data_IF_110321109338
#
_entry.id   IF_110321109338
#
_cell.length_a   1.000
_cell.length_b   1.000
_cell.length_c   1.000
_cell.angle_alpha   90.00
_cell.angle_beta   90.00
_cell.angle_gamma   90.00
#
_symmetry.space_group_name_H-M   'P 1'
#
loop_
_entity.id
_entity.type
_entity.pdbx_description
1 polymer ?
#
# COMPACT_ATOMS: atom_id res chain seq x y z
N UNK A 1 36.92 25.11 21.07
CA UNK A 1 36.14 23.58 21.18
C UNK A 1 34.20 23.82 20.29
N UNK A 2 33.71 23.89 19.28
CA UNK A 2 32.60 24.25 18.78
C UNK A 2 32.51 24.16 17.26
N UNK A 3 32.77 22.79 16.94
CA UNK A 3 31.65 21.66 16.32
C UNK A 3 30.79 22.71 14.86
N UNK A 4 31.51 22.64 13.89
CA UNK A 4 30.67 22.35 12.59
C UNK A 4 29.01 21.78 13.12
N UNK A 5 28.32 21.93 12.23
CA UNK A 5 26.74 21.32 11.67
C UNK A 5 26.41 21.65 10.36
N UNK A 6 26.88 20.92 9.59
CA UNK A 6 26.99 20.76 7.99
C UNK A 6 26.78 19.02 7.62
N UNK A 7 26.27 18.37 8.31
CA UNK A 7 26.35 16.74 7.75
C UNK A 7 25.52 16.07 7.65
N UNK A 8 23.85 16.83 7.87
CA UNK A 8 22.60 16.41 8.26
C UNK A 8 21.48 16.36 6.76
N UNK A 9 22.23 16.99 6.13
CA UNK A 9 21.24 18.06 4.86
C UNK A 9 21.76 16.83 3.82
N UNK A 10 22.65 16.01 3.71
CA UNK A 10 23.37 15.09 2.39
C UNK A 10 22.72 13.84 2.44
N UNK A 11 22.21 13.63 3.88
CA UNK A 11 22.17 11.99 3.90
C UNK A 11 20.34 12.06 3.86
N UNK A 12 19.32 12.86 3.94
CA UNK A 12 18.45 13.02 3.41
C UNK A 12 17.76 12.78 2.03
N UNK A 13 18.73 13.45 1.39
CA UNK A 13 19.03 14.12 0.23
C UNK A 13 19.47 12.54 -0.77
N UNK A 14 19.53 11.44 -0.14
CA UNK A 14 19.62 9.84 -0.62
C UNK A 14 18.23 9.30 -0.82
N UNK A 15 17.34 9.74 0.03
CA UNK A 15 16.15 8.54 -0.09
C UNK A 15 14.65 9.62 -0.45
N UNK A 16 14.96 10.43 -1.49
CA UNK A 16 14.33 11.28 -2.20
C UNK A 16 13.98 10.81 -3.87
N UNK A 17 12.63 10.38 -4.04
CA UNK A 17 12.67 10.08 -5.50
C UNK A 17 12.49 11.57 -5.78
N UNK A 18 13.51 12.29 -6.36
CA UNK A 18 12.87 13.62 -7.21
C UNK A 18 11.92 13.14 -7.92
N UNK A 19 10.95 13.77 -7.50
CA UNK A 19 9.78 14.48 -8.54
C UNK A 19 9.66 15.59 -8.92
N UNK A 20 10.28 15.55 -10.22
CA UNK A 20 11.04 16.86 -11.07
C UNK A 20 11.17 18.04 -10.43
N UNK A 21 12.69 18.62 -10.16
CA UNK A 21 12.52 20.23 -10.32
C UNK A 21 13.28 20.58 -11.63
N UNK A 22 12.55 20.92 -12.51
CA UNK A 22 12.76 21.73 -13.54
C UNK A 22 11.51 22.14 -14.38
N UNK A 23 10.25 22.52 -14.01
CA UNK A 23 9.49 23.64 -14.86
C UNK A 23 9.66 25.06 -15.58
N UNK A 24 10.43 25.34 -16.14
CA UNK A 24 10.57 26.22 -17.06
C UNK A 24 9.17 25.97 -17.78
N UNK A 25 8.32 27.34 -17.95
CA UNK A 25 6.89 27.16 -18.72
C UNK A 25 6.97 26.42 -19.76
N UNK A 26 6.14 25.95 -19.68
CA UNK A 26 5.31 25.65 -21.04
C UNK A 26 4.25 24.45 -21.16
N UNK A 27 3.38 24.26 -22.01
CA UNK A 27 1.92 23.84 -21.89
C UNK A 27 1.01 22.42 -21.31
N UNK A 28 0.14 22.78 -20.44
CA UNK A 28 -0.88 21.57 -20.29
C UNK A 28 -0.57 20.06 -20.77
N UNK A 29 -0.15 19.00 -20.48
CA UNK A 29 -0.14 17.85 -21.09
C UNK A 29 -1.43 17.22 -20.89
N UNK A 30 -2.28 16.94 -21.92
CA UNK A 30 -3.88 16.51 -22.05
C UNK A 30 -3.74 15.15 -21.36
N UNK A 31 -4.39 14.45 -20.74
CA UNK A 31 -4.76 13.35 -20.41
C UNK A 31 -4.06 11.83 -20.08
N UNK A 32 -4.01 11.81 -18.67
CA UNK A 32 -4.82 10.87 -18.56
C UNK A 32 -5.01 10.79 -16.98
N UNK A 33 -6.44 11.85 -16.78
CA UNK A 33 -7.27 11.53 -15.48
C UNK A 33 -8.22 10.44 -15.71
N UNK A 34 -8.65 9.41 -14.10
CA UNK A 34 -9.75 9.25 -14.04
C UNK A 34 -10.82 9.40 -14.22
N UNK A 35 -11.80 9.26 -15.15
CA UNK A 35 -12.89 9.79 -15.96
C UNK A 35 -13.94 9.63 -14.53
N UNK A 36 -14.09 10.56 -13.62
CA UNK A 36 -15.21 10.63 -12.78
C UNK A 36 -15.95 11.82 -13.13
N UNK A 37 -16.44 11.07 -14.57
CA UNK A 37 -17.77 12.12 -15.13
C UNK A 37 -18.93 11.01 -15.92
N UNK A 38 -19.01 10.07 -15.54
CA UNK A 38 -20.21 8.89 -15.43
C UNK A 38 -20.90 8.75 -14.55
N UNK A 39 -20.60 9.78 -13.53
CA UNK A 39 -21.46 9.50 -12.24
C UNK A 39 -21.96 10.52 -11.97
N UNK A 40 -22.38 11.87 -12.51
CA UNK A 40 -22.83 12.97 -12.41
C UNK A 40 -23.92 12.68 -13.18
N UNK A 41 -24.56 12.19 -13.68
CA UNK A 41 -25.82 12.42 -13.93
C UNK A 41 -27.08 11.40 -13.36
N UNK A 42 -26.35 10.45 -12.63
CA UNK A 42 -27.11 10.11 -11.58
C UNK A 42 -27.39 10.18 -10.10
N UNK A 43 -26.28 11.22 -10.02
CA UNK A 43 -26.53 11.89 -8.64
C UNK A 43 -27.29 13.42 -8.78
N UNK A 44 -27.55 13.59 -9.57
CA UNK A 44 -28.96 14.60 -9.16
C UNK A 44 -29.84 14.40 -9.19
N UNK A 45 -30.29 12.85 -8.97
CA UNK A 45 -31.54 12.27 -8.04
C UNK A 45 -31.58 11.89 -7.17
N UNK A 46 -30.13 11.77 -6.78
CA UNK A 46 -30.30 11.39 -5.44
C UNK A 46 -30.15 12.06 -4.47
N UNK A 47 -30.24 13.57 -4.38
CA UNK A 47 -29.95 14.52 -3.07
C UNK A 47 -31.92 14.78 -3.23
N UNK A 48 -32.17 13.94 -1.93
CA UNK A 48 -33.58 14.36 -1.17
C UNK A 48 -33.43 13.21 0.09
N UNK A 49 -32.91 12.09 0.21
CA UNK A 49 -32.70 11.63 1.54
C UNK A 49 -31.72 11.46 2.44
N UNK A 50 -31.16 12.38 3.16
CA UNK A 50 -30.12 12.24 4.33
C UNK A 50 -30.94 11.60 5.25
N UNK A 51 -31.50 10.45 5.69
CA UNK A 51 -31.91 9.82 6.92
C UNK A 51 -30.75 8.92 6.93
N UNK A 52 -30.32 9.47 8.50
CA UNK A 52 -29.74 8.62 9.47
C UNK A 52 -29.53 6.80 9.20
N UNK A 53 -28.64 6.98 8.04
CA UNK A 53 -27.89 5.75 8.19
C UNK A 53 -26.93 5.34 9.16
N UNK A 54 -26.74 4.35 10.26
CA UNK A 54 -25.56 4.26 10.75
C UNK A 54 -24.63 3.35 9.75
N UNK A 55 -23.37 3.43 10.15
CA UNK A 55 -22.80 2.66 9.84
C UNK A 55 -23.01 1.18 9.76
N UNK A 56 -22.64 0.58 8.89
CA UNK A 56 -22.73 -0.85 8.54
C UNK A 56 -21.49 -1.51 8.04
N UNK A 57 -21.75 -3.21 8.52
CA UNK A 57 -20.32 -3.85 7.58
C UNK A 57 -21.29 -3.86 6.32
N UNK A 58 -20.51 -3.98 4.95
CA UNK A 58 -20.65 -4.20 3.41
C UNK A 58 -20.06 -5.54 3.68
N UNK A 59 -21.41 -6.60 2.92
CA UNK A 59 -21.12 -7.99 2.52
C UNK A 59 -20.51 -7.64 1.65
N UNK A 60 -18.89 -8.21 1.29
CA UNK A 60 -17.84 -7.79 -0.11
C UNK A 60 -18.52 -9.31 -1.29
N UNK A 61 -19.78 -9.83 -0.86
CA UNK A 61 -20.25 -10.48 -1.75
C UNK A 61 -18.55 -12.06 -2.55
N UNK A 62 -17.92 -12.52 -1.36
CA UNK A 62 -16.50 -12.99 -1.38
C UNK A 62 -17.03 -14.61 -2.39
N UNK A 63 -18.46 -14.78 -2.77
CA UNK A 63 -19.04 -16.31 -2.92
C UNK A 63 -18.51 -15.87 -4.89
N UNK A 64 -19.34 -14.52 -5.12
CA UNK A 64 -19.16 -14.09 -6.60
C UNK A 64 -17.99 -13.86 -7.14
N UNK A 65 -16.69 -14.14 -6.63
CA UNK A 65 -15.77 -13.64 -7.39
C UNK A 65 -15.44 -14.54 -8.19
N UNK A 66 -15.11 -13.61 -9.49
CA UNK A 66 -13.96 -14.25 -10.12
C UNK A 66 -12.93 -14.46 -10.01
N UNK A 67 -12.21 -15.84 -10.08
CA UNK A 67 -10.56 -16.26 -9.41
C UNK A 67 -9.94 -17.42 -10.71
N UNK A 68 -8.89 -16.95 -10.52
CA UNK A 68 -7.85 -17.92 -11.27
C UNK A 68 -7.30 -19.28 -10.11
N UNK A 69 -6.61 -20.47 -10.60
CA UNK A 69 -6.08 -20.90 -9.70
C UNK A 69 -4.73 -20.80 -10.31
N UNK A 70 -4.20 -21.11 -8.92
CA UNK A 70 -2.86 -20.86 -9.50
C UNK A 70 -2.06 -22.25 -8.90
N UNK A 71 -1.12 -22.63 -10.78
CA UNK A 71 -0.74 -24.00 -10.63
C UNK A 71 0.61 -23.76 -10.97
N UNK A 72 1.62 -23.42 -10.32
CA UNK A 72 2.50 -23.48 -10.71
C UNK A 72 3.39 -24.81 -11.08
N UNK A 73 4.23 -24.15 -12.15
CA UNK A 73 5.46 -25.64 -12.28
C UNK A 73 6.39 -25.65 -11.54
N UNK A 74 6.59 -26.89 -10.93
CA UNK A 74 7.96 -26.31 -9.76
C UNK A 74 9.21 -26.39 -10.44
N UNK A 75 9.58 -26.21 -11.53
CA UNK A 75 10.78 -25.91 -12.13
C UNK A 75 11.07 -24.38 -12.76
N UNK A 76 9.80 -23.76 -12.79
CA UNK A 76 9.48 -22.29 -13.72
C UNK A 76 9.26 -21.06 -12.39
N UNK A 77 10.52 -20.26 -12.38
CA UNK A 77 10.24 -19.38 -11.52
C UNK A 77 10.12 -18.27 -12.09
N UNK A 78 9.34 -16.59 -11.47
CA UNK A 78 9.08 -15.66 -11.70
C UNK A 78 9.91 -14.68 -10.46
N UNK A 79 11.19 -14.12 -10.92
CA UNK A 79 11.64 -13.45 -10.30
C UNK A 79 10.97 -11.96 -9.46
N UNK A 80 10.22 -11.65 -8.50
CA UNK A 80 9.98 -10.66 -8.56
C UNK A 80 10.70 -9.57 -8.41
N UNK A 81 10.04 -7.87 -8.90
CA UNK A 81 11.19 -7.00 -8.81
C UNK A 81 9.97 -5.85 -8.50
N UNK A 82 10.73 -5.52 -7.13
CA UNK A 82 9.77 -4.11 -6.42
C UNK A 82 11.04 -3.29 -5.82
N UNK A 83 10.90 -2.06 -5.94
CA UNK A 83 11.28 -0.84 -6.62
C UNK A 83 11.04 0.14 -6.04
N UNK A 84 10.49 0.85 -6.65
CA UNK A 84 9.11 1.85 -6.16
C UNK A 84 8.59 2.47 -5.30
N UNK A 85 8.80 3.38 -4.09
CA UNK A 85 8.28 3.48 -3.43
C UNK A 85 8.94 3.50 -2.24
N UNK A 86 7.55 3.35 -1.53
CA UNK A 86 7.99 2.84 0.17
C UNK A 86 6.97 1.32 0.10
N UNK A 87 7.40 0.90 1.71
CA UNK A 87 6.61 -0.43 2.13
C UNK A 87 5.05 -0.65 1.46
N UNK A 88 4.15 0.09 1.39
CA UNK A 88 2.93 -0.04 0.84
C UNK A 88 2.75 -0.22 -0.89
N UNK A 89 3.49 0.32 -1.46
CA UNK A 89 4.08 0.28 -3.18
C UNK A 89 4.91 -1.34 -3.03
N UNK A 90 5.65 -1.41 -2.76
CA UNK A 90 6.15 -2.83 -2.28
C UNK A 90 5.34 -4.12 -2.38
N UNK A 91 4.53 -4.08 -1.49
CA UNK A 91 3.22 -4.72 -1.14
C UNK A 91 2.13 -4.97 -2.47
N UNK A 92 1.85 -3.95 -3.24
CA UNK A 92 1.19 -3.75 -4.27
C UNK A 92 1.96 -4.05 -5.51
N UNK A 93 3.25 -3.95 -5.23
CA UNK A 93 4.18 -4.80 -6.67
C UNK A 93 4.26 -5.87 -6.24
N UNK A 94 4.30 -6.80 -5.12
CA UNK A 94 4.20 -7.96 -4.95
C UNK A 94 2.79 -8.62 -5.15
N UNK A 95 1.77 -8.19 -5.07
CA UNK A 95 0.18 -8.84 -5.28
C UNK A 95 -0.16 -8.70 -6.85
N UNK A 96 0.55 -8.06 -7.30
CA UNK A 96 0.46 -7.87 -8.96
C UNK A 96 1.38 -9.10 -9.66
N UNK A 97 2.33 -9.16 -8.82
CA UNK A 97 3.59 -10.40 -9.07
C UNK A 97 3.03 -11.28 -8.82
N UNK A 98 2.57 -11.75 -7.78
CA UNK A 98 1.26 -12.69 -7.33
C UNK A 98 0.43 -13.50 -8.50
N UNK A 99 -0.10 -12.34 -9.00
CA UNK A 99 -1.13 -12.36 -10.12
C UNK A 99 -0.27 -12.86 -11.55
N UNK A 100 0.59 -12.42 -11.70
CA UNK A 100 1.20 -12.22 -12.97
C UNK A 100 2.25 -13.79 -12.61
N UNK A 101 2.67 -14.43 -11.75
CA UNK A 101 2.89 -15.81 -11.42
C UNK A 101 2.01 -16.54 -11.32
N UNK A 102 0.93 -16.38 -10.96
CA UNK A 102 -0.34 -17.29 -11.36
C UNK A 102 -0.76 -17.33 -13.02
N UNK A 103 -1.04 -15.93 -13.76
CA UNK A 103 -0.98 -16.18 -15.05
C UNK A 103 -0.36 -17.12 -15.73
N UNK A 104 0.74 -17.22 -15.57
CA UNK A 104 2.63 -17.85 -16.28
C UNK A 104 2.68 -19.47 -15.45
N UNK A 105 1.44 -19.51 -14.85
CA UNK A 105 1.87 -20.54 -14.07
C UNK A 105 3.29 -21.25 -13.53
N UNK A 106 4.26 -19.73 -13.44
CA UNK A 106 5.15 -20.15 -11.96
C UNK A 106 5.41 -19.84 -10.90
N UNK A 107 6.38 -20.28 -9.89
CA UNK A 107 6.24 -20.11 -8.82
C UNK A 107 6.92 -18.94 -8.37
N UNK A 108 6.54 -17.69 -7.40
CA UNK A 108 7.02 -16.60 -7.60
C UNK A 108 8.11 -16.79 -6.31
N UNK A 109 9.19 -15.60 -6.34
CA UNK A 109 10.34 -15.98 -5.79
C UNK A 109 10.13 -14.51 -5.24
N UNK A 110 10.01 -14.44 -3.90
CA UNK A 110 9.96 -13.33 -2.89
C UNK A 110 11.61 -12.62 -3.02
N UNK A 111 11.83 -11.53 -3.09
CA UNK A 111 13.07 -10.69 -3.23
C UNK A 111 14.17 -10.98 -2.22
N UNK A 112 15.50 -11.11 -1.73
CA UNK A 112 16.30 -11.14 -0.81
C UNK A 112 16.02 -9.50 -0.16
N UNK A 113 16.23 -9.58 1.20
CA UNK A 113 16.39 -8.16 2.14
C UNK A 113 17.54 -7.40 1.90
N UNK A 114 18.53 -7.88 0.66
CA UNK A 114 20.26 -6.92 0.34
C UNK A 114 19.49 -6.62 -0.89
N UNK A 115 18.40 -6.56 -1.66
CA UNK A 115 17.79 -5.91 -3.09
C UNK A 115 16.88 -5.49 -2.65
N UNK A 116 15.87 -5.89 -1.74
CA UNK A 116 14.59 -5.56 -1.18
C UNK A 116 14.28 -5.32 0.09
N UNK A 117 12.48 -5.19 0.11
CA UNK A 117 12.70 -5.34 1.84
C UNK A 117 12.61 -6.48 2.89
N UNK A 118 12.38 -6.51 3.93
CA UNK A 118 12.85 -7.31 4.97
C UNK A 118 11.47 -8.04 5.09
N UNK A 119 10.52 -8.59 3.81
CA UNK A 119 9.27 -9.00 4.12
C UNK A 119 8.50 -9.86 5.01
N UNK A 120 10.24 -11.06 5.47
CA UNK A 120 9.59 -12.16 6.82
C UNK A 120 9.53 -11.10 7.91
N UNK A 121 9.77 -10.19 7.91
CA UNK A 121 9.54 -8.93 9.17
C UNK A 121 7.93 -9.19 9.57
N UNK A 122 7.50 -8.62 8.38
CA UNK A 122 6.59 -7.65 7.89
C UNK A 122 4.90 -8.64 7.91
N UNK A 123 5.03 -10.21 6.98
CA UNK A 123 4.36 -11.09 6.55
C UNK A 123 4.63 -12.20 6.59
N UNK A 124 4.05 -13.24 6.68
CA UNK A 124 4.29 -14.90 7.03
C UNK A 124 4.24 -15.47 4.88
N UNK A 125 5.86 -16.03 5.06
CA UNK A 125 5.58 -16.58 3.57
C UNK A 125 4.66 -17.66 3.34
N UNK A 126 4.93 -18.35 4.79
CA UNK A 126 4.48 -20.44 4.75
C UNK A 126 2.75 -19.57 4.80
N UNK A 127 1.98 -18.48 5.13
CA UNK A 127 0.54 -18.76 5.32
C UNK A 127 0.42 -18.40 3.78
N UNK A 128 1.21 -17.91 3.11
CA UNK A 128 0.67 -18.08 1.55
C UNK A 128 0.29 -19.12 1.15
N UNK A 129 1.48 -19.95 0.94
CA UNK A 129 1.53 -20.92 0.18
C UNK A 129 0.25 -21.71 1.12
N UNK A 130 -0.10 -22.36 2.56
CA UNK A 130 -0.83 -22.24 3.43
C UNK A 130 -2.36 -22.35 2.82
N UNK A 131 -2.37 -20.77 2.11
CA UNK A 131 -3.73 -20.04 1.36
C UNK A 131 -3.91 -20.92 0.28
N UNK A 132 -3.06 -21.57 -0.80
CA UNK A 132 -3.17 -21.98 -1.60
C UNK A 132 -3.31 -23.91 -1.55
N UNK A 133 -2.64 -24.06 -0.32
CA UNK A 133 -2.49 -25.46 -0.04
C UNK A 133 -1.55 -26.09 -1.29
N UNK A 134 -0.30 -25.69 -1.52
CA UNK A 134 0.90 -25.62 -2.47
C UNK A 134 1.71 -24.66 -2.87
N UNK A 135 2.91 -24.89 -2.56
CA UNK A 135 4.59 -24.15 -2.50
C UNK A 135 3.70 -23.28 -4.03
N UNK A 136 3.47 -22.03 -3.83
CA UNK A 136 3.38 -20.77 -4.68
C UNK A 136 4.39 -19.94 -4.78
N UNK A 137 5.10 -19.80 -3.68
CA UNK A 137 5.65 -18.99 -2.95
C UNK A 137 6.75 -19.13 -2.18
N UNK A 138 8.27 -18.88 -2.91
CA UNK A 138 9.28 -19.37 -1.64
C UNK A 138 10.10 -17.72 -1.37
N UNK A 139 10.91 -18.19 -0.04
CA UNK A 139 12.20 -16.91 -0.76
C UNK A 139 13.15 -17.33 -1.33
N UNK A 140 13.64 -16.02 -1.51
CA UNK A 140 15.47 -15.92 -2.34
C UNK A 140 15.97 -16.87 -1.57
N UNK A 141 16.19 -17.58 -0.21
CA UNK A 141 17.14 -18.36 0.38
C UNK A 141 16.37 -19.95 -0.37
N UNK A 142 15.76 -19.92 -0.18
CA UNK A 142 14.88 -21.32 -1.25
C UNK A 142 15.42 -21.47 -2.17
N UNK A 143 15.11 -20.66 -2.99
CA UNK A 143 15.54 -19.84 -4.24
C UNK A 143 16.69 -20.70 -4.70
N UNK A 144 17.73 -19.88 -3.66
CA UNK A 144 19.11 -20.39 -4.33
C UNK A 144 19.50 -21.35 -3.88
N UNK A 145 19.07 -21.77 -2.67
CA UNK A 145 19.25 -23.31 -2.77
C UNK A 145 19.00 -24.29 -3.76
N UNK A 146 17.48 -24.25 -4.14
CA UNK A 146 17.38 -25.03 -5.68
C UNK A 146 17.83 -24.93 -6.97
N UNK A 147 18.85 -23.76 -6.83
CA UNK A 147 19.84 -23.39 -7.81
C UNK A 147 21.19 -23.71 -7.89
N UNK A 148 21.33 -23.76 -6.59
CA UNK A 148 22.72 -23.71 -6.03
C UNK A 148 24.04 -24.07 -7.44
N UNK A 149 24.24 -24.56 -8.30
CA UNK A 149 24.76 -24.96 -9.25
C UNK A 149 24.38 -23.87 -10.31
N UNK A 150 23.17 -22.81 -10.82
CA UNK A 150 22.92 -22.16 -11.77
C UNK A 150 21.88 -21.05 -11.07
N UNK A 151 22.42 -20.12 -10.85
CA UNK A 151 21.78 -19.02 -10.16
C UNK A 151 21.69 -17.75 -11.47
N UNK A 152 21.03 -18.07 -12.61
CA UNK A 152 20.46 -17.34 -13.99
C UNK A 152 19.30 -16.74 -13.96
N UNK A 153 18.90 -15.40 -14.12
CA UNK A 153 17.60 -15.29 -14.75
C UNK A 153 17.91 -15.23 -16.42
N UNK A 154 17.15 -16.10 -17.14
CA UNK A 154 16.81 -16.62 -18.27
C UNK A 154 16.51 -15.44 -19.04
N UNK A 155 15.78 -14.48 -18.71
CA UNK A 155 14.90 -13.38 -19.58
C UNK A 155 14.36 -12.31 -17.98
N UNK A 156 14.98 -11.26 -18.22
CA UNK A 156 14.71 -10.28 -17.85
C UNK A 156 13.61 -8.77 -18.83
N UNK A 157 12.30 -9.23 -18.10
CA UNK A 157 11.23 -8.94 -19.23
C UNK A 157 11.46 -7.19 -18.39
N UNK A 158 11.13 -6.37 -18.94
CA UNK A 158 10.81 -4.73 -18.21
C UNK A 158 8.92 -4.44 -18.71
N UNK A 159 8.50 -4.29 -17.68
CA UNK A 159 6.77 -4.31 -18.21
C UNK A 159 6.55 -2.31 -19.04
N UNK A 160 7.58 -1.39 -18.05
CA UNK A 160 7.94 -0.16 -18.35
C UNK A 160 9.35 0.18 -19.27
N UNK A 161 9.25 0.54 -20.27
CA UNK A 161 10.61 1.26 -20.98
C UNK A 161 10.90 2.71 -20.24
N UNK A 162 9.83 3.52 -19.59
CA UNK A 162 10.13 4.70 -19.29
C UNK A 162 9.69 5.44 -17.71
N UNK A 163 10.57 5.99 -17.62
CA UNK A 163 11.56 6.59 -17.77
C UNK A 163 12.89 6.06 -18.07
N UNK A 164 13.22 4.64 -17.37
CA UNK A 164 14.08 4.06 -17.63
C UNK A 164 13.38 2.36 -17.53
N UNK A 165 14.42 1.72 -17.91
CA UNK A 165 13.18 -0.10 -18.48
C UNK A 165 13.83 -0.45 -17.07
N UNK A 166 12.49 -1.31 -16.57
CA UNK A 166 12.21 -2.19 -15.64
C UNK A 166 12.19 -1.31 -14.89
N UNK A 167 12.03 0.29 -14.53
CA UNK A 167 12.35 0.90 -13.53
C UNK A 167 13.59 0.33 -12.25
N UNK A 168 14.70 -0.23 -12.97
CA UNK A 168 15.56 -0.48 -12.23
C UNK A 168 17.03 0.42 -12.51
N UNK A 169 17.58 0.46 -11.82
CA UNK A 169 18.79 1.55 -11.58
C UNK A 169 19.88 0.61 -12.03
N UNK A 170 21.45 1.06 -11.94
CA UNK A 170 22.26 0.71 -11.99
C UNK A 170 22.94 -0.42 -10.77
N UNK A 171 22.40 0.45 -9.78
CA UNK A 171 23.07 0.29 -8.06
C UNK A 171 21.81 -1.36 -7.32
N UNK A 172 20.83 -1.47 -8.32
CA UNK A 172 19.78 -2.20 -8.24
C UNK A 172 20.05 -3.43 -8.80
N UNK A 173 20.87 -3.42 -9.86
CA UNK A 173 21.43 -4.46 -10.79
C UNK A 173 22.49 -4.70 -10.36
N UNK A 174 23.59 -4.04 -9.76
CA UNK A 174 24.88 -4.44 -8.73
C UNK A 174 24.21 -5.28 -7.10
N UNK A 175 23.37 -4.55 -6.61
CA UNK A 175 23.00 -5.44 -5.75
C UNK A 175 22.20 -7.14 -6.07
N UNK A 176 21.72 -7.06 -6.76
CA UNK A 176 21.24 -8.53 -7.57
C UNK A 176 22.46 -9.01 -7.94
N UNK A 177 23.53 -8.78 -8.72
CA UNK A 177 24.22 -9.50 -9.46
C UNK A 177 25.71 -10.17 -7.98
N UNK A 178 25.82 -9.01 -7.15
CA UNK A 178 26.22 -9.67 -5.41
C UNK A 178 25.79 -10.74 -4.65
N UNK A 179 24.61 -10.48 -5.40
CA UNK A 179 23.58 -11.97 -4.59
C UNK A 179 24.09 -13.33 -5.35
N UNK A 180 25.04 -13.56 -6.49
CA UNK A 180 25.39 -14.30 -7.27
C UNK A 180 24.31 -14.80 -8.52
N UNK A 181 23.57 -13.77 -8.57
CA UNK A 181 22.85 -13.95 -9.82
C UNK A 181 23.13 -13.75 -11.21
N UNK A 182 23.68 -14.23 -11.64
CA UNK A 182 23.65 -13.93 -13.33
C UNK A 182 22.37 -13.61 -14.21
N UNK A 183 22.48 -12.82 -15.07
CA UNK A 183 21.44 -12.05 -15.90
C UNK A 183 21.37 -11.64 -17.66
N UNK A 184 20.50 -12.03 -18.53
CA UNK A 184 20.42 -11.27 -19.32
C UNK A 184 20.40 -9.83 -19.54
N UNK A 185 20.53 -9.13 -20.33
CA UNK A 185 19.97 -7.50 -20.75
C UNK A 185 18.50 -7.22 -20.34
N UNK A 186 18.05 -6.02 -19.43
CA UNK A 186 16.58 -6.37 -19.80
C UNK A 186 16.09 -5.73 -20.67
N UNK A 187 14.85 -6.19 -20.89
CA UNK A 187 14.22 -6.22 -22.67
C UNK A 187 12.71 -5.40 -22.23
N UNK A 188 12.22 -4.88 -23.27
CA UNK A 188 10.94 -4.28 -22.72
C UNK A 188 9.68 -5.26 -23.90
N UNK A 189 8.66 -5.41 -22.94
CA UNK A 189 7.39 -5.90 -23.24
C UNK A 189 7.20 -5.40 -24.22
N UNK A 190 7.10 -3.50 -23.65
CA UNK A 190 6.27 -2.80 -24.36
C UNK A 190 7.08 -1.55 -24.26
N UNK A 191 6.72 -0.56 -25.21
CA UNK A 191 7.52 0.64 -24.96
C UNK A 191 6.36 1.84 -23.99
N UNK A 192 6.32 1.73 -22.88
CA UNK A 192 5.59 1.89 -22.01
C UNK A 192 6.11 3.03 -20.92
N UNK A 193 5.46 4.14 -20.44
CA UNK A 193 5.61 4.77 -19.77
C UNK A 193 5.08 5.07 -17.96
N UNK A 194 5.46 5.02 -16.94
CA UNK A 194 4.81 4.57 -15.70
C UNK A 194 4.36 6.03 -15.51
N UNK A 195 4.32 6.94 -15.96
CA UNK A 195 3.26 8.39 -16.11
C UNK A 195 2.41 8.38 -16.78
N UNK A 196 2.25 7.01 -17.80
CA UNK A 196 0.55 7.34 -18.53
C UNK A 196 0.61 5.52 -18.51
N UNK A 197 0.18 4.82 -17.60
CA UNK A 197 0.37 3.34 -18.03
C UNK A 197 -0.68 2.84 -18.72
N UNK A 198 -0.67 2.01 -19.96
CA UNK A 198 -1.76 1.41 -20.34
C UNK A 198 -2.91 0.39 -19.80
N UNK A 199 -3.83 0.72 -19.95
CA UNK A 199 -4.86 -0.78 -19.68
C UNK A 199 -4.61 -1.87 -20.29
N UNK A 200 -4.23 -3.01 -19.61
CA UNK A 200 -3.71 -4.17 -20.28
C UNK A 200 -4.62 -5.35 -19.49
N UNK A 201 -5.26 -6.43 -20.72
CA UNK A 201 -5.70 -7.55 -20.50
C UNK A 201 -4.73 -8.40 -19.77
N UNK A 202 -5.21 -9.49 -18.97
CA UNK A 202 -4.89 -10.67 -18.81
C UNK A 202 -4.15 -11.77 -19.94
N UNK A 203 -4.48 -11.57 -20.80
CA UNK A 203 -4.24 -12.31 -22.20
C UNK A 203 -3.24 -11.53 -22.71
N UNK A 204 -2.90 -10.11 -22.29
CA UNK A 204 -2.39 -9.66 -23.06
C UNK A 204 -0.65 -9.81 -22.09
N UNK A 205 -0.75 -9.63 -21.33
CA UNK A 205 -0.14 -10.40 -20.59
C UNK A 205 0.30 -11.55 -20.86
N UNK A 206 -0.35 -12.59 -20.97
CA UNK A 206 0.13 -13.80 -20.76
C UNK A 206 0.86 -13.70 -22.36
N UNK A 207 0.20 -13.16 -23.51
CA UNK A 207 1.27 -13.11 -24.65
C UNK A 207 2.51 -12.88 -24.63
N UNK A 208 2.46 -11.70 -23.53
CA UNK A 208 3.96 -11.16 -23.54
C UNK A 208 5.10 -11.63 -22.76
N UNK A 209 4.71 -12.11 -21.63
CA UNK A 209 5.33 -12.83 -20.76
C UNK A 209 5.56 -13.98 -20.42
N UNK A 210 4.79 -15.15 -21.39
CA UNK A 210 4.69 -16.24 -21.48
C UNK A 210 5.88 -16.78 -21.82
N UNK A 211 6.91 -17.89 -21.21
CA UNK A 211 8.23 -18.22 -21.60
C UNK A 211 8.25 -19.55 -21.44
N UNK A 212 9.14 -19.94 -22.23
CA UNK A 212 9.62 -21.39 -21.77
C UNK A 212 10.81 -21.77 -20.62
N UNK A 213 11.26 -20.56 -20.59
CA UNK A 213 12.74 -20.09 -20.15
C UNK A 213 12.45 -20.50 -18.19
N UNK A 214 13.39 -21.17 -17.63
CA UNK A 214 13.19 -21.70 -16.30
C UNK A 214 12.90 -20.74 -14.90
N UNK A 215 13.36 -19.64 -15.49
CA UNK A 215 13.96 -18.25 -14.36
C UNK A 215 13.84 -16.95 -15.50
N UNK A 216 12.59 -15.84 -15.17
CA UNK A 216 11.90 -15.02 -15.63
C UNK A 216 12.51 -14.08 -14.38
N UNK A 217 12.79 -12.56 -14.89
CA UNK A 217 12.55 -11.74 -14.01
C UNK A 217 11.49 -10.84 -14.83
N UNK A 218 10.90 -10.38 -14.11
CA UNK A 218 9.35 -8.99 -14.55
C UNK A 218 10.43 -7.71 -13.47
N UNK A 219 10.31 -6.74 -14.52
CA UNK A 219 10.69 -5.12 -13.91
C UNK A 219 9.54 -4.97 -13.10
N UNK A 220 9.45 -3.51 -12.47
CA UNK A 220 9.06 -2.97 -11.42
C UNK A 220 7.33 -2.96 -11.72
N UNK A 221 6.40 -3.27 -11.29
CA UNK A 221 4.81 -3.56 -11.66
C UNK A 221 3.54 -2.50 -11.14
N UNK A 222 4.37 -1.66 -10.12
CA UNK A 222 3.70 -0.98 -9.37
C UNK A 222 2.72 0.08 -9.91
N UNK A 223 2.77 0.60 -11.08
CA UNK A 223 1.98 1.29 -11.86
C UNK A 223 1.57 0.62 -12.97
N UNK A 224 1.33 -0.78 -13.04
CA UNK A 224 0.90 -1.58 -13.90
C UNK A 224 -0.60 -1.10 -13.84
N UNK A 225 -1.43 -1.17 -14.78
CA UNK A 225 -2.93 -0.88 -14.78
C UNK A 225 -3.08 -2.01 -16.06
N UNK A 226 -3.24 -3.38 -14.76
CA UNK A 226 -3.80 -4.89 -15.84
C UNK A 226 -5.46 -5.02 -15.05
N UNK A 227 -5.88 -5.31 -15.65
CA UNK A 227 -7.36 -6.03 -14.62
C UNK A 227 -7.94 -5.49 -13.80
N UNK A 228 -7.30 -4.12 -13.20
CA UNK A 228 -7.55 -3.47 -11.60
C UNK A 228 -8.90 -3.68 -11.58
N UNK A 229 -10.00 -3.85 -11.81
CA UNK A 229 -11.04 -4.20 -11.24
C UNK A 229 -11.50 -5.40 -10.59
N UNK A 230 -10.53 -6.63 -11.65
CA UNK A 230 -10.89 -7.68 -11.07
C UNK A 230 -9.16 -7.94 -10.24
N UNK A 231 -8.57 -7.21 -10.23
CA UNK A 231 -7.07 -7.39 -9.40
C UNK A 231 -7.46 -7.13 -7.56
N UNK A 232 -8.11 -5.66 -7.99
CA UNK A 232 -8.62 -5.09 -6.38
C UNK A 232 -10.26 -5.46 -6.26
N UNK A 233 -10.93 -6.67 -6.51
CA UNK A 233 -12.03 -7.26 -5.80
C UNK A 233 -11.99 -7.68 -4.46
N UNK A 234 -12.65 -7.52 -3.62
CA UNK A 234 -12.46 -8.38 -2.29
C UNK A 234 -11.63 -9.80 -2.49
N UNK A 235 -10.72 -9.86 -1.84
CA UNK A 235 -10.17 -10.84 -1.49
C UNK A 235 -9.27 -11.25 -3.06
N UNK A 236 -9.21 -10.24 -3.97
CA UNK A 236 -8.48 -10.55 -5.32
C UNK A 236 -9.07 -11.22 -6.12
N UNK A 237 -7.86 -12.00 -7.03
CA UNK A 237 -7.92 -12.68 -8.21
C UNK A 237 -7.79 -14.24 -8.72
N UNK A 238 -6.95 -14.48 -6.99
CA UNK A 238 -6.48 -15.46 -6.66
C UNK A 238 -7.41 -16.47 -5.99
N UNK A 239 -7.67 -17.34 -6.29
CA UNK A 239 -8.26 -18.55 -5.69
C UNK A 239 -7.48 -19.10 -4.73
N UNK A 240 -7.84 -18.94 -3.63
CA UNK A 240 -7.68 -19.25 -1.68
C UNK A 240 -8.65 -19.63 -0.78
N UNK A 241 -8.46 -20.54 0.46
CA UNK A 241 -9.14 -20.85 1.13
C UNK A 241 -8.92 -19.56 2.30
N UNK A 242 -7.82 -18.99 2.25
CA UNK A 242 -7.87 -17.98 3.20
C UNK A 242 -9.01 -16.50 2.94
N UNK A 243 -8.66 -15.86 4.13
CA UNK A 243 -9.64 -14.05 4.17
C UNK A 243 -8.59 -13.65 3.17
N UNK A 244 -7.23 -13.20 3.78
CA UNK A 244 -6.44 -12.53 2.20
C UNK A 244 -5.38 -14.01 2.18
N UNK A 245 -4.09 -13.85 1.33
CA UNK A 245 -2.98 -14.43 1.32
C UNK A 245 -1.92 -13.62 1.86
N UNK A 246 -1.53 -12.41 1.53
CA UNK A 246 -0.54 -11.60 2.69
C UNK A 246 -1.04 -11.05 3.64
N UNK A 247 -0.92 -11.59 4.85
CA UNK A 247 -1.43 -11.07 6.37
C UNK A 247 -0.07 -10.59 7.14
N UNK A 248 -0.43 -9.69 8.05
CA UNK A 248 0.26 -9.18 9.05
C UNK A 248 0.75 -10.58 9.67
N UNK A 249 2.22 -10.64 10.14
CA UNK A 249 2.67 -11.93 10.81
C UNK A 249 1.89 -11.71 12.39
N UNK A 250 2.02 -13.04 13.18
CA UNK A 250 1.30 -13.26 14.34
C UNK A 250 1.47 -12.27 15.17
N UNK A 251 2.80 -11.82 14.77
CA UNK A 251 3.35 -11.04 16.36
C UNK A 251 2.07 -9.20 15.78
N UNK A 252 2.53 -9.27 14.45
CA UNK A 252 1.77 -7.90 14.47
C UNK A 252 0.42 -7.82 14.67
N UNK A 253 -0.23 -8.89 14.32
CA UNK A 253 -1.67 -9.40 14.46
C UNK A 253 -2.10 -9.26 16.17
N UNK A 254 -1.61 -10.07 16.61
CA UNK A 254 -1.85 -10.00 18.70
C UNK A 254 -1.20 -8.71 19.05
N UNK A 255 -0.22 -8.07 18.65
CA UNK A 255 -0.06 -6.72 19.06
C UNK A 255 -1.02 -5.57 18.61
N UNK A 256 -1.37 -5.62 17.57
CA UNK A 256 -2.51 -5.06 17.12
C UNK A 256 -4.09 -5.23 17.95
N UNK A 257 -4.08 -6.46 18.31
CA UNK A 257 -5.29 -6.73 18.95
C UNK A 257 -5.48 -6.54 20.37
N UNK A 258 -3.96 -6.66 21.22
CA UNK A 258 -3.32 -5.71 22.75
C UNK A 258 -3.65 -4.12 22.74
N UNK A 259 -3.13 -3.23 21.50
CA UNK A 259 -3.69 -2.50 21.61
C UNK A 259 -4.78 -1.76 21.42
N UNK A 260 -6.08 -2.68 20.84
CA UNK A 260 -6.92 -2.40 20.40
C UNK A 260 -7.62 -2.45 22.03
N UNK A 261 -7.42 -3.71 21.91
CA UNK A 261 -7.98 -4.02 23.99
C UNK A 261 -8.03 -2.92 24.93
N UNK A 262 -6.57 -2.41 25.02
CA UNK A 262 -5.79 -1.44 25.92
C UNK A 262 -6.89 -0.42 25.82
N UNK A 263 -6.47 0.18 24.33
CA UNK A 263 -7.08 1.98 24.55
C UNK A 263 -8.17 2.40 23.82
N UNK A 264 -8.74 1.04 22.82
CA UNK A 264 -9.82 1.30 21.55
C UNK A 264 -10.83 0.83 21.71
N UNK A 265 -11.07 -0.05 22.32
CA UNK A 265 -12.41 -1.19 22.36
C UNK A 265 -12.58 -1.45 20.87
N UNK A 266 -14.36 -2.22 20.57
CA UNK A 266 -14.18 -2.65 19.92
C UNK A 266 -14.84 -1.83 18.66
N UNK A 267 -15.08 -0.81 18.93
CA UNK A 267 -15.91 0.57 18.38
C UNK A 267 -15.15 1.96 18.27
N UNK A 268 -14.30 1.84 17.13
CA UNK A 268 -13.38 3.31 16.84
C UNK A 268 -13.38 3.71 15.52
N UNK A 269 -13.18 4.37 15.12
CA UNK A 269 -12.92 5.05 14.17
C UNK A 269 -11.13 4.83 13.59
N UNK A 270 -10.31 4.44 12.67
CA UNK A 270 -9.09 4.91 12.09
C UNK A 270 -9.38 6.13 11.41
N UNK A 271 -8.27 6.77 11.72
CA UNK A 271 -7.86 8.14 10.73
C UNK A 271 -6.30 7.54 10.21
N UNK A 272 -6.67 7.69 8.93
CA UNK A 272 -5.19 7.68 8.51
C UNK A 272 -4.95 9.56 7.95
N UNK A 273 -4.13 10.43 8.42
CA UNK A 273 -3.73 11.38 8.51
C UNK A 273 -2.46 11.72 7.81
N UNK A 274 -2.44 11.86 6.49
CA UNK A 274 -1.43 12.09 6.30
C UNK A 274 -0.55 13.82 5.34
N UNK A 275 0.55 14.12 6.03
CA UNK A 275 0.57 15.42 5.85
C UNK A 275 2.02 15.83 5.86
N UNK A 276 3.19 15.04 6.35
CA UNK A 276 4.56 14.63 6.11
C UNK A 276 4.96 14.79 4.59
N UNK A 277 5.40 15.71 3.97
CA UNK A 277 5.84 15.95 2.46
C UNK A 277 4.64 16.00 1.41
N UNK A 278 3.16 15.66 2.30
CA UNK A 278 2.34 15.50 1.67
C UNK A 278 1.64 16.88 1.06
N UNK A 279 1.70 17.70 1.40
CA UNK A 279 1.12 18.72 0.84
C UNK A 279 2.14 19.72 -0.98
N UNK A 280 3.09 19.20 -0.83
CA UNK A 280 3.44 19.68 -1.89
C UNK A 280 2.99 18.60 -2.73
N UNK A 281 2.97 17.36 -2.86
CA UNK A 281 2.66 16.52 -3.96
C UNK A 281 1.09 16.73 -3.86
N UNK A 282 -0.20 17.21 -2.83
CA UNK A 282 -1.52 17.49 -2.66
C UNK A 282 -1.78 18.45 -3.95
N UNK A 283 -0.62 19.55 -3.59
CA UNK A 283 -0.76 20.96 -4.44
C UNK A 283 -0.44 20.72 -6.10
N UNK A 284 0.39 19.98 -6.36
CA UNK A 284 0.41 19.39 -7.77
C UNK A 284 -0.70 18.71 -8.60
N UNK A 285 -1.91 18.57 -7.56
CA UNK A 285 -3.36 18.32 -8.14
C UNK A 285 -4.33 18.91 -8.18
N UNK A 286 -5.18 19.36 -9.09
CA UNK A 286 -6.13 19.64 -8.87
C UNK A 286 -7.31 19.34 -9.01
N UNK A 287 -8.27 19.71 -7.94
CA UNK A 287 -7.89 20.64 -6.98
C UNK A 287 -7.11 19.46 -6.38
N UNK A 288 -6.60 20.38 -5.12
CA UNK A 288 -5.53 19.61 -4.17
C UNK A 288 -6.80 18.74 -3.31
N UNK A 289 -5.61 18.12 -3.14
CA UNK A 289 -6.01 16.79 -1.98
C UNK A 289 -5.57 17.05 -0.02
N UNK A 290 -5.17 17.93 -0.20
CA UNK A 290 -4.56 18.38 0.93
C UNK A 290 -5.64 19.17 1.81
N UNK A 291 -6.09 18.94 2.70
CA UNK A 291 -7.11 19.64 3.72
C UNK A 291 -6.50 20.48 4.93
N UNK A 292 -7.16 21.79 5.49
CA UNK A 292 -6.88 22.57 6.04
C UNK A 292 -7.63 21.34 7.07
N UNK A 293 -6.37 21.80 8.49
CA UNK A 293 -6.80 20.84 10.00
C UNK A 293 -8.62 21.75 10.11
N UNK A 294 -8.93 22.58 10.17
CA UNK A 294 -10.23 22.57 10.53
C UNK A 294 -11.68 22.03 10.02
N UNK A 295 -11.26 21.97 8.30
CA UNK A 295 -11.75 21.18 7.49
C UNK A 295 -12.13 20.13 7.61
N UNK A 296 -10.63 19.56 8.03
CA UNK A 296 -10.67 17.85 8.37
C UNK A 296 -11.24 17.56 9.65
N UNK A 297 -11.39 18.36 10.94
CA UNK A 297 -11.96 17.89 12.27
C UNK A 297 -13.50 18.06 11.58
N UNK A 298 -13.92 18.90 10.89
CA UNK A 298 -15.27 19.10 10.52
C UNK A 298 -15.72 17.80 9.73
N UNK A 299 -14.75 16.82 8.75
CA UNK A 299 -15.10 15.88 8.45
C UNK A 299 -14.85 14.93 8.93
N UNK A 300 -14.13 14.56 10.30
CA UNK A 300 -14.02 13.59 10.59
C UNK A 300 -15.30 13.35 11.67
N UNK A 301 -15.52 14.87 12.52
CA UNK A 301 -16.50 14.95 13.78
C UNK A 301 -17.66 14.32 12.83
N UNK A 302 -18.11 13.80 11.46
CA UNK A 302 -19.74 13.69 10.78
C UNK A 302 -19.20 12.22 10.61
N UNK A 303 -18.06 11.59 10.48
CA UNK A 303 -17.84 10.15 10.43
C UNK A 303 -18.14 9.57 11.77
N UNK A 304 -17.60 10.23 12.95
CA UNK A 304 -17.75 9.98 14.18
C UNK A 304 -18.85 9.66 14.67
N UNK A 305 -20.02 11.10 14.66
CA UNK A 305 -21.18 10.73 14.69
C UNK A 305 -22.15 9.79 13.85
N UNK A 306 -22.07 9.56 12.60
CA UNK A 306 -22.44 8.38 11.76
C UNK A 306 -22.37 6.94 12.56
N UNK A 307 -20.80 6.74 12.67
CA UNK A 307 -20.43 5.49 13.41
C UNK A 307 -20.83 5.21 15.06
N UNK A 308 -20.98 6.46 15.76
CA UNK A 308 -21.18 6.14 16.96
C UNK A 308 -20.02 6.01 17.91
N UNK A 309 -18.60 6.62 17.23
CA UNK A 309 -17.66 5.63 17.88
C UNK A 309 -17.23 6.65 19.09
N UNK A 310 -16.09 6.39 19.83
CA UNK A 310 -15.88 6.75 21.11
C UNK A 310 -14.46 7.66 21.16
N UNK A 311 -13.61 7.11 20.09
CA UNK A 311 -12.50 7.02 20.35
C UNK A 311 -11.68 6.82 18.60
N UNK A 312 -11.05 7.60 18.34
CA UNK A 312 -10.47 7.58 17.21
C UNK A 312 -8.68 6.94 16.88
N UNK A 313 -8.57 6.05 16.67
CA UNK A 313 -7.46 5.86 16.24
C UNK A 313 -5.90 6.81 15.39
N UNK A 314 -5.44 6.97 15.25
CA UNK A 314 -4.86 8.17 14.52
C UNK A 314 -3.63 7.57 14.32
N UNK A 315 -3.44 6.99 12.93
CA UNK A 315 -2.13 6.82 12.39
C UNK A 315 -2.01 8.41 11.22
N UNK A 316 -0.47 8.92 11.78
CA UNK A 316 0.07 9.76 11.04
C UNK A 316 1.79 10.19 11.50
N UNK A 317 1.78 10.92 10.00
CA UNK A 317 3.27 11.41 9.92
C UNK A 317 3.37 13.30 10.39
N UNK A 318 1.98 13.49 10.66
CA UNK A 318 1.97 14.70 11.11
C UNK A 318 2.85 15.38 12.50
N UNK A 319 3.23 16.58 12.49
CA UNK A 319 3.91 17.41 13.54
C UNK A 319 3.07 17.00 14.70
N UNK A 320 3.54 17.26 16.01
CA UNK A 320 2.47 17.23 17.20
C UNK A 320 1.74 18.70 17.54
N UNK A 321 1.93 19.88 16.62
CA UNK A 321 1.35 20.96 16.25
C UNK A 321 0.08 20.59 15.51
N UNK A 322 0.20 20.02 14.69
CA UNK A 322 -0.73 19.58 13.87
C UNK A 322 -2.01 18.68 14.35
N UNK A 323 -1.30 18.30 15.01
CA UNK A 323 -2.23 16.71 16.03
C UNK A 323 -2.74 17.23 17.01
N UNK A 324 -1.83 18.37 17.42
CA UNK A 324 -2.91 18.94 18.98
C UNK A 324 -3.67 19.89 19.11
N UNK A 325 -3.76 20.68 17.71
CA UNK A 325 -5.02 21.52 16.59
C UNK A 325 -6.10 20.89 16.41
N UNK A 326 -5.69 19.57 15.52
CA UNK A 326 -6.77 18.28 14.92
C UNK A 326 -7.38 18.09 16.63
N UNK A 327 -6.87 17.41 17.74
CA UNK A 327 -7.34 17.22 18.83
C UNK A 327 -8.66 18.24 19.48
N UNK A 328 -8.38 19.53 18.96
CA UNK A 328 -9.08 20.47 20.32
C UNK A 328 -9.92 20.92 19.58
N UNK A 329 -10.18 20.28 17.76
CA UNK A 329 -11.53 20.62 17.29
C UNK A 329 -12.27 19.97 16.71
N UNK A 330 -11.79 18.15 16.52
CA UNK A 330 -12.75 17.09 16.78
C UNK A 330 -13.63 16.85 17.69
N UNK A 331 -14.95 17.95 17.98
CA UNK A 331 -15.70 17.86 19.08
C UNK A 331 -17.44 17.58 18.94
N UNK A 332 -17.42 16.65 19.33
CA UNK A 332 -18.81 15.62 19.23
C UNK A 332 -20.10 16.15 19.96
N UNK A 333 -21.07 17.03 19.94
CA UNK A 333 -22.42 17.38 21.93
C UNK A 333 -21.34 17.94 22.45
N UNK A 334 -20.60 19.05 22.36
CA UNK A 334 -19.30 19.96 23.17
C UNK A 334 -18.58 18.30 23.43
N UNK A 335 -18.27 17.35 23.77
CA UNK A 335 -17.39 16.67 24.10
C UNK A 335 -16.33 16.35 23.27
N UNK A 336 -15.39 16.71 23.68
CA UNK A 336 -13.61 16.43 22.58
C UNK A 336 -13.87 14.72 22.86
N UNK A 337 -13.24 14.35 21.29
CA UNK A 337 -13.46 12.77 20.69
C UNK A 337 -11.97 12.57 21.24
N UNK A 338 -11.48 11.50 21.57
CA UNK A 338 -9.71 11.61 22.27
C UNK A 338 -9.09 10.97 20.69
N UNK A 339 -8.09 11.31 20.25
CA UNK A 339 -7.39 11.11 19.03
C UNK A 339 -6.15 10.04 20.02
N UNK A 340 -6.21 8.79 19.81
CA UNK A 340 -5.39 8.23 20.36
C UNK A 340 -4.05 7.90 19.47
N UNK A 341 -2.97 8.38 19.49
CA UNK A 341 -1.36 7.62 18.75
C UNK A 341 -0.44 6.76 19.54
N UNK A 342 -0.35 5.79 18.75
CA UNK A 342 0.81 4.83 19.23
C UNK A 342 1.58 5.70 20.31
N UNK A 343 1.75 5.35 21.61
CA UNK A 343 2.92 6.02 22.29
C UNK A 343 4.16 5.61 22.48
N UNK A 344 4.83 6.85 22.91
CA UNK A 344 6.30 6.09 22.64
C UNK A 344 6.26 5.05 23.54
N UNK A 345 7.50 4.51 23.44
CA UNK A 345 8.02 2.98 24.51
C UNK A 345 8.24 3.26 25.99
N UNK A 346 7.33 2.33 26.41
CA UNK A 346 7.53 2.70 27.70
C UNK A 346 7.44 1.07 28.82
N UNK A 347 8.39 1.16 29.37
CA UNK A 347 8.34 -0.91 30.18
C UNK A 347 7.25 -1.26 30.74
N UNK A 348 6.98 -0.08 31.44
CA UNK A 348 5.54 -0.24 31.93
C UNK A 348 4.05 -1.01 31.27
N UNK A 349 4.12 -0.48 30.15
CA UNK A 349 3.29 -0.77 29.17
C UNK A 349 3.57 -2.50 28.69
N UNK A 350 2.41 -2.72 28.64
CA UNK A 350 2.46 -4.55 27.74
C UNK A 350 2.01 -5.02 26.33
N UNK A 351 1.45 -4.46 25.81
CA UNK A 351 0.64 -4.32 24.73
C UNK A 351 1.64 -4.42 23.41
N UNK A 352 2.95 -3.77 23.49
CA UNK A 352 3.68 -4.13 22.65
C UNK A 352 4.78 -5.20 22.94
N UNK A 353 4.73 -5.79 24.01
CA UNK A 353 5.72 -6.57 24.38
C UNK A 353 6.07 -7.95 23.88
N UNK A 354 5.22 -8.25 22.62
CA UNK A 354 5.21 -9.32 21.81
C UNK A 354 6.66 -8.78 20.72
N UNK A 355 6.57 -7.63 20.26
CA UNK A 355 7.27 -6.84 19.68
C UNK A 355 9.21 -7.06 19.96
N UNK A 356 9.18 -6.48 21.15
CA UNK A 356 10.02 -6.34 22.01
C UNK A 356 10.38 -7.49 22.07
N UNK A 357 9.82 -8.87 22.92
CA UNK A 357 10.58 -10.09 22.91
C UNK A 357 11.42 -10.67 22.08
N UNK A 358 10.89 -9.77 20.58
CA UNK A 358 11.18 -10.54 19.52
C UNK A 358 12.01 -9.91 18.38
N UNK A 359 12.90 -8.84 19.35
CA UNK A 359 13.69 -8.06 18.76
C UNK A 359 12.86 -7.06 17.24
N UNK A 360 11.26 -6.94 17.65
CA UNK A 360 11.05 -6.23 16.44
C UNK A 360 10.73 -4.28 16.60
N UNK A 361 10.95 -4.32 17.87
CA UNK A 361 10.63 -3.34 18.40
C UNK A 361 11.35 -1.53 18.05
N UNK A 362 10.77 -0.87 17.19
CA UNK A 362 11.50 0.15 16.73
C UNK A 362 11.70 0.04 15.02
N UNK A 363 11.63 -0.91 14.94
CA UNK A 363 11.47 -1.32 13.37
C UNK A 363 10.29 -0.78 12.34
N UNK A 364 10.90 0.26 11.98
CA UNK A 364 10.15 1.20 10.79
C UNK A 364 8.61 0.81 9.85
N UNK A 365 9.14 -0.63 9.24
CA UNK A 365 8.11 -1.78 8.74
C UNK A 365 7.64 -1.90 9.46
N UNK A 366 7.76 -3.06 10.63
CA UNK A 366 6.96 -3.37 11.41
C UNK A 366 6.01 -2.40 11.96
N UNK A 367 6.25 -1.50 12.38
CA UNK A 367 5.46 -0.24 13.07
C UNK A 367 4.28 0.35 11.61
N UNK A 368 4.93 0.88 10.69
CA UNK A 368 3.69 0.97 9.76
C UNK A 368 2.80 -0.25 9.29
N UNK A 369 3.20 -1.93 9.46
CA UNK A 369 2.50 -2.86 8.90
C UNK A 369 1.19 -2.94 10.78
N UNK A 370 1.65 -2.65 11.68
CA UNK A 370 1.03 -2.44 12.82
C UNK A 370 0.10 -1.32 12.97
N UNK A 371 0.18 -0.27 12.69
CA UNK A 371 -0.72 0.97 12.18
C UNK A 371 -1.74 0.59 11.20
N UNK A 372 -1.22 -0.64 10.40
CA UNK A 372 -2.07 -0.88 9.05
C UNK A 372 -2.95 -1.42 9.78
N UNK A 373 -2.33 -2.72 10.55
CA UNK A 373 -3.44 -3.33 10.99
C UNK A 373 -4.36 -3.12 11.94
N UNK A 374 -4.06 -1.87 13.10
CA UNK A 374 -5.01 -1.56 13.67
C UNK A 374 -5.97 -0.48 12.93
N UNK A 375 -5.61 0.34 11.56
CA UNK A 375 -6.63 0.87 11.21
C UNK A 375 -7.73 -0.44 10.29
N UNK A 376 -6.89 -1.44 9.99
CA UNK A 376 -8.33 -2.41 9.16
C UNK A 376 -9.08 -3.03 10.04
N UNK A 377 -8.62 -2.96 11.85
CA UNK A 377 -9.80 -3.43 12.33
C UNK A 377 -10.47 -2.80 12.81
N UNK A 378 -10.22 -1.40 12.68
CA UNK A 378 -11.46 -0.24 13.06
C UNK A 378 -13.37 -0.43 12.64
N UNK A 379 -13.90 0.24 13.24
CA UNK A 379 -15.44 0.01 12.51
C UNK A 379 -15.43 0.97 11.68
N UNK A 380 -15.15 1.99 11.38
CA UNK A 380 -15.04 2.80 10.23
C UNK A 380 -13.52 3.30 9.90
N UNK A 381 -12.78 3.70 8.38
CA UNK A 381 -12.03 4.15 8.37
C UNK A 381 -12.05 5.39 7.47
N UNK A 382 -11.28 6.48 7.82
CA UNK A 382 -11.35 7.40 6.63
C UNK A 382 -9.88 7.44 6.45
N UNK A 383 -9.47 7.50 5.22
CA UNK A 383 -8.03 7.43 4.47
C UNK A 383 -7.54 8.99 3.78
N UNK A 384 -6.35 8.84 4.05
CA UNK A 384 -5.80 10.28 2.94
C UNK A 384 -5.59 9.82 1.53
N UNK A 385 -6.62 10.75 0.64
CA UNK A 385 -6.65 10.80 -0.69
C UNK A 385 -5.41 10.33 -1.70
N UNK A 386 -5.46 9.14 -2.06
CA UNK A 386 -4.04 9.47 -2.59
C UNK A 386 -2.64 9.19 -2.57
N UNK A 387 -2.74 8.52 -1.02
CA UNK A 387 -1.78 7.76 -0.32
C UNK A 387 -1.96 6.20 -0.24
N UNK A 388 -1.03 5.57 -1.16
CA UNK A 388 -0.51 3.93 -0.86
C UNK A 388 -1.10 3.22 0.25
N UNK A 389 -0.94 3.77 1.21
CA UNK A 389 -0.87 3.30 2.71
C UNK A 389 -2.33 3.02 3.00
N UNK A 390 -3.27 4.55 2.41
CA UNK A 390 -4.15 4.55 2.66
C UNK A 390 -5.19 3.09 1.69
N UNK A 391 -4.85 3.16 0.53
CA UNK A 391 -5.18 2.18 -0.69
C UNK A 391 -5.11 0.74 0.38
N UNK A 392 -3.87 0.04 0.51
CA UNK A 392 -3.87 -1.28 1.47
C UNK A 392 -4.25 -1.35 2.57
N UNK A 393 -4.75 -0.45 3.58
CA UNK A 393 -5.80 -0.48 4.69
C UNK A 393 -7.28 -0.91 3.70
N UNK A 394 -7.31 0.00 2.69
CA UNK A 394 -9.11 -0.68 1.91
C UNK A 394 -9.07 -1.68 1.43
N UNK A 395 -7.63 -2.10 1.13
CA UNK A 395 -7.88 -3.90 0.85
C UNK A 395 -8.12 -4.77 1.50
N UNK A 396 -7.11 -4.60 3.08
CA UNK A 396 -6.85 -5.44 4.21
C UNK A 396 -9.22 -5.13 4.78
N UNK A 397 -9.02 -4.45 4.96
CA UNK A 397 -10.61 -3.71 5.14
C UNK A 397 -11.89 -4.91 4.59
N UNK A 398 -11.88 -4.64 2.99
CA UNK A 398 -12.42 -5.70 2.42
C UNK A 398 -12.12 -7.08 2.27
N UNK A 399 -10.58 -7.46 2.57
CA UNK A 399 -10.21 -8.72 2.69
C UNK A 399 -10.89 -9.71 3.71
N UNK A 400 -10.70 -8.78 4.96
CA UNK A 400 -10.87 -9.39 6.28
C UNK A 400 -12.34 -9.01 6.84
N UNK A 401 -13.19 -8.68 6.07
CA UNK A 401 -14.49 -8.27 5.92
C UNK A 401 -15.42 -7.42 7.22
N UNK A 402 -13.95 -6.64 7.01
CA UNK A 402 -14.39 -5.33 7.81
C UNK A 402 -14.57 -4.04 7.87
N UNK A 403 -14.79 -3.80 6.22
CA UNK A 403 -15.07 -2.92 5.32
C UNK A 403 -16.80 -1.92 5.87
N UNK A 404 -16.98 -0.95 6.02
CA UNK A 404 -18.22 -0.18 6.47
C UNK A 404 -18.53 0.63 5.67
N UNK A 405 -20.02 0.75 4.97
CA UNK A 405 -20.64 1.62 4.73
C UNK A 405 -19.80 3.35 4.89
N UNK A 406 -19.33 3.34 5.97
CA UNK A 406 -18.51 5.01 6.49
C UNK A 406 -17.30 4.52 6.48
N UNK A 407 -16.56 4.03 5.53
CA UNK A 407 -15.34 4.26 5.09
C UNK A 407 -15.64 4.96 3.83
N UNK A 408 -14.59 6.41 4.37
CA UNK A 408 -14.37 6.91 3.12
C UNK A 408 -13.17 8.08 3.15
N UNK A 409 -12.18 8.41 2.06
CA UNK A 409 -11.39 9.36 2.22
C UNK A 409 -12.14 10.78 2.87
N UNK A 410 -10.86 11.20 3.54
CA UNK A 410 -11.09 12.49 4.07
C UNK A 410 -11.85 13.69 3.52
N UNK A 411 -12.49 14.18 4.00
CA UNK A 411 -13.50 15.14 3.35
C UNK A 411 -13.93 14.93 1.77
N UNK A 412 -14.37 13.39 1.90
CA UNK A 412 -14.87 12.70 0.38
C UNK A 412 -16.29 13.35 0.13
N UNK A 413 -15.96 14.16 -1.29
CA UNK A 413 -16.84 14.72 -2.24
C UNK A 413 -16.70 16.34 -2.32
N UNK A 414 -15.62 16.89 -1.16
CA UNK A 414 -15.42 18.18 -0.89
C UNK A 414 -13.98 18.61 -1.39
N UNK A 415 -13.69 19.92 -1.67
CA UNK A 415 -12.55 20.67 -2.27
C UNK A 415 -11.76 20.86 -0.92
N UNK A 416 -10.68 21.69 -0.31
CA UNK A 416 -9.93 21.95 0.60
C UNK A 416 -10.86 23.98 0.59
N UNK A 417 -11.08 24.14 1.13
CA UNK A 417 -11.43 25.69 1.39
C UNK A 417 -10.39 26.52 1.35
N UNK A 418 -9.38 26.14 1.07
CA UNK A 418 -7.82 26.76 1.08
C UNK A 418 -7.17 26.03 0.69
N UNK A 419 -6.20 27.14 -0.37
CA UNK A 419 -5.12 26.16 -0.99
C UNK A 419 -4.19 26.83 -0.99
N UNK A 420 -3.17 26.75 -1.19
CA UNK A 420 -2.13 27.85 -0.89
C UNK A 420 -0.81 28.18 -2.87
N UNK A 421 -1.15 29.08 -2.77
CA UNK A 421 -0.18 29.96 -4.23
C UNK A 421 0.63 28.77 -4.46
N UNK A 422 0.87 28.17 -5.97
CA UNK A 422 2.08 27.64 -6.49
C UNK A 422 3.09 28.47 -6.12
N UNK A 423 3.92 28.41 -6.20
CA UNK A 423 5.72 29.16 -6.59
C UNK A 423 5.70 28.90 -7.78
#
# INVERSE_FOLDING_TARGET
MERDSSADDEEDRRNLIAQDEDVKHLPSPTRSAFRIDELHSSIRRRFRLHFNKRCREVDQKTNERRTIEWKPKSNKYLFAICVSGQMSNHLICLEKHMFFAALLNRVLVIPSSRVDYQYHRVFDIEHINDCFGRKVVVSFEEFSEAKKTHMHIDRFICYFSLPQPCYVDEERIKRLKSLGISMGKPEPAWFEDIKKPNKRTAQEVQSKFSSDDNVIAIGDIFFADVEQDWVMQPGGPLAHKCKTPIEPSRLIMLTAQRFIQTFLGKNFVALHFRRHGFLKFCNAKRPSCFFPIPQAADCITRVVEKSSASVIYLSTDAAESETSLLQSLVVLNRKPVPLVKRPPRNSAEKWDALLYRHGLEGDSLVEAMLDKTICAMSSAFIGAPGSTFTEDILRLRKDWGSASTCDEYLCQGEVPNFIAGME
#
